data_IF_830874465936
#
_entry.id   IF_830874465936
#
_cell.length_a   1.000
_cell.length_b   1.000
_cell.length_c   1.000
_cell.angle_alpha   90.00
_cell.angle_beta   90.00
_cell.angle_gamma   90.00
#
_symmetry.space_group_name_H-M   'P 1'
#
loop_
_entity.id
_entity.type
_entity.pdbx_description
1 polymer ?
#
# COMPACT_ATOMS: atom_id res chain seq x y z
N UNK A 1 12.23 24.60 61.52
CA UNK A 1 13.04 22.74 61.13
C UNK A 1 12.27 22.57 60.30
N UNK A 2 10.94 22.21 60.71
CA UNK A 2 9.81 21.04 60.00
C UNK A 2 9.31 20.93 59.11
N UNK A 3 9.30 22.77 58.20
CA UNK A 3 8.71 22.91 57.06
C UNK A 3 9.38 22.74 56.32
N UNK A 4 10.45 22.85 55.94
CA UNK A 4 11.71 22.79 55.09
C UNK A 4 12.01 21.22 54.51
N UNK A 5 11.95 19.94 55.61
CA UNK A 5 11.60 18.21 55.45
C UNK A 5 10.33 18.56 54.78
N UNK A 6 9.53 18.39 54.83
CA UNK A 6 8.36 18.13 54.33
C UNK A 6 8.00 18.61 52.82
N UNK A 7 8.64 19.67 52.29
CA UNK A 7 8.52 20.33 51.00
C UNK A 7 9.45 19.17 50.29
N UNK A 8 10.96 19.08 50.86
CA UNK A 8 11.45 18.59 50.29
C UNK A 8 10.88 16.76 49.43
N UNK A 9 10.27 16.05 50.93
CA UNK A 9 10.08 14.47 50.47
C UNK A 9 8.93 14.67 49.47
N UNK A 10 7.99 15.82 49.57
CA UNK A 10 6.70 16.22 48.64
C UNK A 10 7.52 15.93 47.21
N UNK A 11 8.19 17.15 47.29
CA UNK A 11 9.75 17.43 45.50
C UNK A 11 9.88 16.16 45.00
N UNK A 12 10.69 15.04 46.40
CA UNK A 12 11.03 13.70 45.73
C UNK A 12 10.29 13.12 44.82
N UNK A 13 9.27 12.84 46.00
CA UNK A 13 8.11 12.05 45.64
C UNK A 13 7.53 12.18 44.12
N UNK A 14 7.20 13.31 43.66
CA UNK A 14 6.56 13.85 42.58
C UNK A 14 7.92 13.93 41.45
N UNK A 15 8.78 13.69 41.37
CA UNK A 15 9.82 13.65 40.44
C UNK A 15 10.18 11.96 40.30
N UNK A 16 9.95 10.96 41.26
CA UNK A 16 9.80 9.44 41.13
C UNK A 16 8.45 9.47 40.70
N UNK A 17 7.48 9.86 40.77
CA UNK A 17 6.08 8.97 39.91
C UNK A 17 6.26 9.77 38.39
N UNK A 18 7.13 10.47 38.33
CA UNK A 18 7.04 11.06 37.20
C UNK A 18 8.19 10.37 36.17
N UNK A 19 8.88 9.47 36.48
CA UNK A 19 10.00 8.42 36.19
C UNK A 19 9.32 7.10 35.67
N UNK A 20 8.06 6.88 36.29
CA UNK A 20 7.50 5.56 36.11
C UNK A 20 6.04 5.79 35.25
N UNK A 21 6.36 5.55 33.98
CA UNK A 21 5.19 5.51 32.65
C UNK A 21 5.64 5.84 31.44
N UNK A 22 6.92 6.51 30.85
CA UNK A 22 7.38 6.84 30.10
C UNK A 22 8.39 5.35 28.88
N UNK A 23 7.69 4.27 29.93
CA UNK A 23 8.10 3.11 28.63
C UNK A 23 7.21 2.70 27.25
N UNK A 24 7.61 3.80 26.44
CA UNK A 24 6.89 3.94 24.95
C UNK A 24 7.99 2.76 24.59
N UNK A 25 6.88 1.44 25.11
CA UNK A 25 7.23 0.14 24.28
C UNK A 25 5.88 0.43 23.14
N UNK A 26 5.62 1.07 21.99
CA UNK A 26 4.87 1.42 21.44
C UNK A 26 4.98 0.03 20.38
N UNK A 27 3.78 -0.87 20.27
CA UNK A 27 4.05 -2.19 19.77
C UNK A 27 2.60 -1.82 18.61
N UNK A 28 2.69 -1.62 17.58
CA UNK A 28 1.21 -1.52 16.88
C UNK A 28 0.46 -2.29 17.00
N UNK A 29 -0.74 -1.34 17.63
CA UNK A 29 -2.03 -2.09 17.88
C UNK A 29 -3.04 -2.67 16.60
N UNK A 30 -2.96 -3.77 16.52
CA UNK A 30 -3.25 -4.31 15.38
C UNK A 30 -4.79 -4.15 15.45
N UNK A 31 -5.27 -4.68 16.52
CA UNK A 31 -7.31 -3.93 16.31
C UNK A 31 -7.28 -2.93 16.07
N UNK A 32 -6.71 -1.53 16.78
CA UNK A 32 -6.95 -0.19 16.45
C UNK A 32 -6.50 -0.27 15.18
N UNK A 33 -5.74 -0.48 14.93
CA UNK A 33 -5.46 -0.71 13.03
C UNK A 33 -6.51 -0.80 12.55
N UNK A 34 -6.79 -2.47 12.55
CA UNK A 34 -8.03 -2.88 11.60
C UNK A 34 -9.25 -1.89 11.43
N UNK A 35 -9.88 -1.41 13.01
CA UNK A 35 -10.60 -1.07 13.23
C UNK A 35 -10.70 0.23 12.27
N UNK A 36 -9.80 0.95 12.47
CA UNK A 36 -9.78 2.54 12.25
C UNK A 36 -9.69 2.21 10.84
N UNK A 37 -9.40 1.34 10.08
CA UNK A 37 -9.68 0.83 9.00
C UNK A 37 -10.72 0.44 8.05
N UNK A 38 -11.22 -0.09 8.80
CA UNK A 38 -12.61 -0.62 8.17
C UNK A 38 -13.80 0.89 8.69
N UNK A 39 -13.49 1.36 9.99
CA UNK A 39 -14.32 2.66 10.03
C UNK A 39 -14.36 4.04 8.46
N UNK A 40 -13.02 3.45 7.89
CA UNK A 40 -12.57 4.46 6.90
C UNK A 40 -13.57 4.47 5.79
N UNK A 41 -13.62 2.83 5.77
CA UNK A 41 -14.99 1.89 4.55
C UNK A 41 -15.95 2.78 4.44
N UNK A 42 -16.71 3.25 5.44
CA UNK A 42 -18.04 4.02 5.93
C UNK A 42 -17.87 5.30 5.18
N UNK A 43 -19.25 5.46 4.80
CA UNK A 43 -19.76 6.89 4.46
C UNK A 43 -20.37 7.20 3.04
N UNK A 44 -20.27 8.46 2.47
CA UNK A 44 -21.10 8.54 1.31
C UNK A 44 -20.10 8.90 0.32
N UNK A 45 -20.97 8.74 -1.14
CA UNK A 45 -22.16 8.27 -1.41
C UNK A 45 -22.24 6.57 -1.00
N UNK A 46 -23.25 6.24 -0.81
CA UNK A 46 -23.57 4.90 -0.31
C UNK A 46 -23.47 4.13 -1.56
N UNK A 47 -22.64 2.71 -1.02
CA UNK A 47 -22.10 1.86 -1.95
C UNK A 47 -22.99 0.74 -1.89
N UNK A 48 -23.28 0.15 -0.38
CA UNK A 48 -23.57 -0.71 -0.20
C UNK A 48 -24.07 -0.78 1.82
N UNK A 49 -25.17 -1.87 2.12
CA UNK A 49 -25.13 -1.95 3.74
C UNK A 49 -24.51 -2.97 4.14
N UNK A 50 -24.10 -2.88 5.00
CA UNK A 50 -23.66 -4.17 6.04
C UNK A 50 -23.86 -4.31 7.07
N UNK A 51 -25.22 -4.99 8.50
CA UNK A 51 -25.48 -4.52 9.40
C UNK A 51 -25.92 -2.99 9.77
N UNK A 52 -26.51 -2.34 8.77
CA UNK A 52 -26.42 -1.03 9.37
C UNK A 52 -25.73 0.18 8.73
N UNK A 53 -24.62 -0.36 8.95
CA UNK A 53 -23.74 0.39 9.02
C UNK A 53 -23.60 0.67 7.18
N UNK A 54 -23.45 1.71 6.80
CA UNK A 54 -23.04 2.22 5.09
C UNK A 54 -21.95 2.36 4.91
N UNK A 55 -21.11 1.74 3.69
CA UNK A 55 -19.88 1.95 3.28
C UNK A 55 -19.85 2.80 1.98
N UNK A 56 -18.95 3.66 1.64
CA UNK A 56 -18.38 4.39 0.94
C UNK A 56 -17.97 3.94 -0.65
N UNK A 57 -18.85 4.45 -1.55
CA UNK A 57 -18.35 4.23 -2.67
C UNK A 57 -17.23 5.52 -3.22
N UNK A 58 -16.80 6.14 -2.58
CA UNK A 58 -15.84 7.05 -3.06
C UNK A 58 -14.79 5.88 -2.25
N UNK A 59 -14.29 5.49 -0.83
CA UNK A 59 -13.49 4.87 -0.12
C UNK A 59 -13.20 3.50 -1.01
N UNK A 60 -14.58 2.98 -1.64
CA UNK A 60 -14.60 1.64 -2.51
C UNK A 60 -13.42 2.04 -3.73
N UNK A 61 -13.59 3.23 -4.56
CA UNK A 61 -13.16 3.53 -5.64
C UNK A 61 -11.11 4.06 -5.78
N UNK A 62 -11.51 4.31 -4.18
CA UNK A 62 -10.19 4.81 -3.76
C UNK A 62 -9.14 3.74 -3.77
N UNK A 63 -9.62 2.74 -2.87
CA UNK A 63 -8.36 1.64 -2.49
C UNK A 63 -8.45 0.87 -3.99
N UNK A 64 -9.74 0.17 -4.30
CA UNK A 64 -9.08 -0.20 -5.89
C UNK A 64 -8.44 0.13 -6.78
N UNK A 65 -8.49 1.74 -6.78
CA UNK A 65 -7.51 2.61 -7.70
C UNK A 65 -6.12 1.93 -7.26
N UNK A 66 -6.06 2.39 -6.42
CA UNK A 66 -4.70 2.36 -5.60
C UNK A 66 -4.05 0.41 -6.06
N UNK A 67 -4.70 -0.27 -5.12
CA UNK A 67 -4.60 -1.85 -5.50
C UNK A 67 -4.29 -2.45 -6.62
N UNK A 68 -5.29 -1.83 -7.58
CA UNK A 68 -4.80 -2.06 -9.24
C UNK A 68 -3.55 -1.64 -9.31
N UNK A 69 -3.05 -0.25 -9.33
CA UNK A 69 -1.80 0.47 -9.61
C UNK A 69 -0.64 0.06 -8.94
N UNK A 70 -0.82 -0.02 -7.88
CA UNK A 70 0.33 -0.15 -7.15
C UNK A 70 0.78 -1.84 -7.41
N UNK A 71 -0.62 -2.84 -6.90
CA UNK A 71 -0.20 -4.20 -6.63
C UNK A 71 -0.32 -5.14 -7.66
N UNK A 72 -1.29 -4.63 -9.03
CA UNK A 72 -1.35 -6.19 -9.93
C UNK A 72 -1.16 -4.77 -11.37
N UNK A 73 -0.41 -3.94 -11.13
CA UNK A 73 -0.26 -2.97 -12.38
C UNK A 73 -1.18 -2.86 -13.62
N UNK A 74 -1.80 -2.34 -13.00
CA UNK A 74 -3.64 -2.27 -14.05
C UNK A 74 -3.66 -0.65 -13.67
N UNK A 75 -3.86 -0.35 -14.92
CA UNK A 75 -3.99 1.31 -15.08
C UNK A 75 -5.08 1.95 -15.37
N UNK A 76 -6.12 1.10 -16.07
CA UNK A 76 -7.51 1.09 -16.02
C UNK A 76 -8.30 0.49 -15.05
N UNK A 77 -9.82 1.49 -15.19
CA UNK A 77 -11.31 1.34 -14.52
C UNK A 77 -11.30 -0.44 -14.85
N UNK A 78 -11.89 -1.30 -14.21
CA UNK A 78 -12.93 -2.34 -14.66
C UNK A 78 -13.63 -2.53 -14.93
N UNK A 79 -14.04 -3.31 -15.86
CA UNK A 79 -15.30 -3.26 -16.78
C UNK A 79 -16.36 -3.86 -15.76
N UNK A 80 -17.58 -3.72 -16.04
CA UNK A 80 -18.71 -3.88 -14.98
C UNK A 80 -18.44 -5.47 -14.07
N UNK A 81 -17.91 -6.35 -14.92
CA UNK A 81 -17.88 -7.81 -14.88
C UNK A 81 -16.78 -8.05 -13.38
N UNK A 82 -15.55 -7.36 -14.01
CA UNK A 82 -14.82 -7.21 -12.74
C UNK A 82 -14.95 -6.62 -11.81
N UNK A 83 -15.53 -5.16 -11.76
CA UNK A 83 -15.34 -4.40 -10.94
C UNK A 83 -16.48 -5.26 -9.72
N UNK A 84 -17.33 -5.71 -10.12
CA UNK A 84 -18.30 -6.75 -9.78
C UNK A 84 -17.77 -7.86 -8.42
N UNK A 85 -16.86 -8.25 -9.02
CA UNK A 85 -16.06 -8.99 -8.24
C UNK A 85 -15.25 -8.63 -7.49
N UNK A 86 -14.44 -7.64 -7.74
CA UNK A 86 -13.70 -6.45 -6.40
C UNK A 86 -14.35 -6.18 -5.51
N UNK A 87 -15.59 -5.43 -5.84
CA UNK A 87 -17.12 -5.09 -4.85
C UNK A 87 -17.45 -6.60 -3.72
N UNK A 88 -17.28 -7.55 -4.25
CA UNK A 88 -17.94 -8.77 -3.68
C UNK A 88 -16.81 -9.24 -3.22
N UNK A 89 -15.76 -9.07 -3.18
CA UNK A 89 -14.49 -9.41 -2.48
C UNK A 89 -14.28 -8.39 -1.50
N UNK A 90 -14.50 -7.13 -1.53
CA UNK A 90 -13.95 -5.81 -0.73
C UNK A 90 -15.40 -6.21 0.83
N UNK A 91 -16.76 -6.78 -0.12
CA UNK A 91 -17.75 -6.78 1.50
C UNK A 91 -17.06 -7.48 1.97
N UNK A 92 -16.45 -9.10 1.30
CA UNK A 92 -16.58 -10.29 1.96
C UNK A 92 -15.04 -9.95 3.14
N UNK A 93 -14.39 -9.39 2.98
CA UNK A 93 -13.17 -8.95 3.39
C UNK A 93 -13.34 -8.29 5.09
N UNK A 94 -14.67 -7.12 4.83
CA UNK A 94 -15.22 -6.47 5.36
C UNK A 94 -15.80 -6.88 6.40
N UNK A 95 -16.64 -7.95 6.40
CA UNK A 95 -17.06 -9.03 6.94
C UNK A 95 -16.23 -9.66 7.98
N UNK A 96 -15.17 -10.26 7.07
CA UNK A 96 -13.83 -11.51 7.93
C UNK A 96 -13.25 -10.34 9.09
N UNK A 97 -12.58 -8.94 8.61
CA UNK A 97 -12.44 -8.40 9.72
C UNK A 97 -13.36 -7.94 10.45
N UNK A 98 -15.16 -7.31 10.20
CA UNK A 98 -14.94 -7.57 11.60
C UNK A 98 -14.92 -8.66 12.31
N UNK A 99 -15.69 -10.00 11.82
CA UNK A 99 -15.54 -11.15 12.79
C UNK A 99 -14.38 -11.34 13.48
N UNK A 100 -13.20 -10.82 13.19
CA UNK A 100 -11.89 -11.27 13.22
C UNK A 100 -11.34 -10.08 14.44
N UNK A 101 -12.05 -9.27 14.49
CA UNK A 101 -12.28 -8.23 16.06
C UNK A 101 -12.52 -8.72 16.95
N UNK A 102 -13.69 -9.24 16.56
CA UNK A 102 -14.64 -9.94 17.78
C UNK A 102 -13.85 -11.22 18.24
N UNK A 103 -13.78 -12.19 17.30
CA UNK A 103 -13.58 -13.73 17.75
C UNK A 103 -11.94 -13.92 17.92
N UNK A 104 -10.83 -12.82 17.74
CA UNK A 104 -9.38 -13.57 17.94
C UNK A 104 -8.69 -11.83 18.52
N UNK A 105 -8.20 -12.37 19.39
CA UNK A 105 -7.04 -11.62 19.59
C UNK A 105 -5.95 -11.11 18.96
N UNK A 106 -6.02 -10.13 18.57
CA UNK A 106 -5.50 -9.86 17.03
C UNK A 106 -3.71 -8.94 17.33
N UNK A 107 -3.54 -8.64 18.92
CA UNK A 107 -2.71 -8.55 19.71
C UNK A 107 -1.92 -9.36 20.23
N UNK A 108 -2.26 -10.19 20.02
CA UNK A 108 -1.09 -11.66 20.41
C UNK A 108 0.60 -11.68 19.71
N UNK A 109 1.13 -12.59 20.17
CA UNK A 109 2.31 -12.88 19.64
C UNK A 109 2.38 -13.99 18.57
N UNK A 110 1.47 -14.32 18.29
CA UNK A 110 1.56 -15.55 17.82
C UNK A 110 0.88 -15.06 16.01
N UNK A 111 0.07 -14.11 16.54
CA UNK A 111 -0.63 -12.73 15.06
C UNK A 111 0.34 -12.11 14.83
N UNK A 112 1.68 -11.88 15.50
CA UNK A 112 2.74 -11.13 15.07
C UNK A 112 3.64 -11.32 14.22
N UNK A 113 3.78 -12.76 14.89
CA UNK A 113 5.21 -13.61 14.19
C UNK A 113 4.22 -14.26 12.75
N UNK A 114 2.81 -14.42 12.57
CA UNK A 114 2.18 -15.04 10.94
C UNK A 114 2.24 -13.61 10.27
N UNK A 115 2.26 -12.46 10.89
CA UNK A 115 2.25 -11.59 10.14
C UNK A 115 3.53 -10.59 9.78
N UNK A 116 4.24 -10.70 10.18
CA UNK A 116 5.65 -10.25 10.34
C UNK A 116 6.09 -10.72 8.80
N UNK A 117 6.66 -12.25 8.27
CA UNK A 117 6.83 -12.02 6.82
C UNK A 117 6.13 -10.92 5.76
N UNK A 118 5.16 -10.58 5.69
CA UNK A 118 4.36 -9.74 5.53
C UNK A 118 4.67 -8.66 5.09
N UNK A 119 4.70 -8.06 6.46
CA UNK A 119 4.67 -6.36 6.92
C UNK A 119 6.94 -6.16 6.88
N UNK A 120 7.61 -7.39 6.89
CA UNK A 120 8.72 -7.34 6.22
C UNK A 120 8.94 -7.33 5.00
N UNK A 121 8.08 -8.27 4.27
CA UNK A 121 8.33 -8.02 2.60
C UNK A 121 7.73 -6.60 2.05
N UNK A 122 6.27 -6.41 2.85
CA UNK A 122 5.90 -4.78 2.49
C UNK A 122 6.64 -3.91 2.52
N UNK A 123 7.29 -3.49 4.11
CA UNK A 123 8.21 -2.33 4.10
C UNK A 123 9.61 -2.25 3.15
N UNK A 124 10.01 -3.41 2.88
CA UNK A 124 11.01 -3.92 1.49
C UNK A 124 10.98 -2.82 0.52
N UNK A 125 9.54 -3.73 -0.30
CA UNK A 125 8.75 -3.15 -1.54
C UNK A 125 8.55 -1.68 -1.40
N UNK A 126 8.21 -1.49 -0.44
CA UNK A 126 7.36 0.11 -0.35
C UNK A 126 8.27 0.69 -0.25
N UNK A 127 9.65 0.69 0.50
CA UNK A 127 10.97 1.61 0.54
C UNK A 127 11.85 1.31 -1.00
N UNK A 128 11.65 0.00 -1.78
CA UNK A 128 12.55 0.24 -3.14
C UNK A 128 11.53 0.56 -3.93
N UNK A 129 10.55 0.43 -4.10
CA UNK A 129 9.50 1.34 -5.33
C UNK A 129 9.21 3.09 -4.46
N UNK A 130 9.10 3.64 -3.80
CA UNK A 130 9.19 4.83 -3.43
C UNK A 130 10.87 4.92 -3.60
N UNK A 131 11.74 4.90 -3.35
CA UNK A 131 13.24 5.07 -4.00
C UNK A 131 13.34 5.17 -4.93
N UNK A 132 12.98 4.11 -6.17
CA UNK A 132 12.71 4.04 -7.43
C UNK A 132 12.10 5.04 -8.26
N UNK A 133 11.29 5.23 -7.65
CA UNK A 133 10.18 6.08 -8.07
C UNK A 133 8.57 5.60 -9.08
N UNK A 134 8.59 3.97 -8.99
CA UNK A 134 7.38 3.36 -9.39
C UNK A 134 5.70 4.35 -8.62
N UNK A 135 6.49 4.18 -7.28
CA UNK A 135 5.06 4.93 -6.51
C UNK A 135 4.65 6.31 -7.61
N UNK A 136 5.44 7.12 -8.06
CA UNK A 136 5.15 8.64 -8.70
C UNK A 136 5.08 7.92 -10.30
N UNK A 137 5.67 6.80 -10.78
CA UNK A 137 5.13 6.74 -11.97
C UNK A 137 3.64 6.27 -12.14
N UNK A 138 3.41 5.44 -10.91
CA UNK A 138 2.13 5.30 -10.92
C UNK A 138 0.97 5.83 -10.60
N UNK A 139 1.04 6.56 -9.57
CA UNK A 139 0.20 8.09 -9.28
C UNK A 139 0.34 9.28 -10.42
N UNK A 140 1.20 9.08 -11.25
CA UNK A 140 1.07 10.47 -12.13
C UNK A 140 0.65 9.12 -14.13
N UNK A 141 0.01 8.37 -13.72
CA UNK A 141 0.17 7.46 -14.85
C UNK A 141 -0.73 8.26 -16.03
N UNK A 142 -1.91 9.12 -15.71
CA UNK A 142 -2.78 9.90 -16.65
C UNK A 142 -1.91 11.48 -17.17
N UNK A 143 -0.70 11.62 -16.45
CA UNK A 143 0.42 12.51 -16.59
C UNK A 143 1.30 12.18 -17.59
N UNK A 144 1.56 10.55 -18.31
CA UNK A 144 2.15 10.25 -19.44
C UNK A 144 1.45 11.18 -20.90
N UNK A 145 2.06 11.96 -21.28
CA UNK A 145 2.62 12.39 -22.17
C UNK A 145 2.52 11.72 -23.50
N UNK A 146 1.47 11.45 -24.56
CA UNK A 146 1.43 10.91 -25.91
C UNK A 146 1.08 12.11 -26.82
N UNK A 147 1.90 12.36 -27.65
CA UNK A 147 2.18 13.50 -28.94
C UNK A 147 0.85 12.85 -29.58
N UNK A 148 -0.27 14.11 -29.95
CA UNK A 148 -1.31 14.16 -30.59
C UNK A 148 -0.83 13.85 -32.04
N UNK A 149 -0.09 14.65 -32.52
CA UNK A 149 0.42 14.69 -34.04
C UNK A 149 0.45 12.76 -34.17
N UNK A 150 1.44 12.23 -33.45
CA UNK A 150 2.06 11.19 -33.74
C UNK A 150 0.65 9.67 -34.00
N UNK A 151 -0.42 10.13 -33.20
CA UNK A 151 -1.94 9.44 -32.70
C UNK A 151 -2.25 9.61 -34.10
N UNK A 152 -2.67 10.75 -34.39
CA UNK A 152 -3.43 11.01 -35.97
C UNK A 152 -2.91 10.35 -36.72
N UNK A 153 -1.40 10.28 -37.10
CA UNK A 153 -0.53 9.93 -38.14
C UNK A 153 -0.89 8.26 -37.79
N UNK A 154 -1.01 7.60 -36.90
CA UNK A 154 -1.08 6.36 -36.89
C UNK A 154 -2.32 5.70 -36.83
N UNK A 155 -3.83 6.56 -36.40
CA UNK A 155 -5.20 6.37 -36.71
C UNK A 155 -4.65 6.33 -38.84
N UNK A 156 -4.28 6.99 -39.58
CA UNK A 156 -4.67 7.31 -40.57
C UNK A 156 -3.72 6.28 -41.51
N UNK A 157 -2.40 5.60 -41.07
CA UNK A 157 -2.04 4.64 -41.74
C UNK A 157 -2.54 3.73 -41.75
N UNK A 158 -3.31 3.17 -40.37
CA UNK A 158 -3.92 2.04 -39.98
C UNK A 158 -5.64 2.13 -39.96
N UNK A 159 -6.34 3.45 -40.27
CA UNK A 159 -7.80 3.40 -40.50
C UNK A 159 -8.57 2.04 -40.96
N UNK A 160 -7.93 1.23 -41.43
CA UNK A 160 -8.88 0.03 -41.96
C UNK A 160 -8.84 -0.89 -40.92
N UNK A 161 -8.10 -1.28 -39.82
CA UNK A 161 -7.91 -2.03 -38.42
C UNK A 161 -8.71 -0.94 -37.31
N UNK A 162 -9.58 0.04 -37.69
CA UNK A 162 -10.24 0.40 -36.65
C UNK A 162 -12.16 1.03 -37.16
N UNK A 163 -12.63 -0.09 -38.47
CA UNK A 163 -13.60 -0.44 -39.12
C UNK A 163 -14.50 -0.31 -37.78
N UNK A 164 -15.65 0.42 -37.52
CA UNK A 164 -17.08 0.07 -37.02
C UNK A 164 -16.94 0.84 -35.16
N UNK A 165 -15.86 2.09 -35.41
CA UNK A 165 -15.46 2.81 -34.15
C UNK A 165 -15.60 4.17 -34.88
N UNK A 166 -15.73 5.38 -34.07
CA UNK A 166 -15.62 7.02 -34.46
C UNK A 166 -14.61 6.95 -34.39
N UNK A 167 -13.75 7.83 -34.94
CA UNK A 167 -12.48 8.96 -35.12
C UNK A 167 -11.99 9.02 -33.29
N UNK A 168 -12.96 9.92 -33.00
CA UNK A 168 -12.83 9.58 -31.03
C UNK A 168 -12.57 8.72 -30.24
N UNK A 169 -13.13 7.69 -30.63
CA UNK A 169 -13.22 5.89 -30.35
C UNK A 169 -11.73 5.89 -30.49
N UNK A 170 -11.29 5.51 -31.45
CA UNK A 170 -10.30 5.10 -32.13
C UNK A 170 -8.82 5.65 -31.77
N UNK A 171 -8.75 7.50 -31.57
CA UNK A 171 -8.09 7.95 -31.33
C UNK A 171 -7.59 7.48 -29.64
N UNK A 172 -9.32 7.57 -28.78
CA UNK A 172 -8.65 7.49 -27.52
C UNK A 172 -8.17 6.03 -27.24
N UNK A 173 -8.65 5.31 -27.72
CA UNK A 173 -8.20 3.79 -27.97
C UNK A 173 -6.43 3.62 -27.93
N UNK A 174 -5.99 4.11 -28.95
CA UNK A 174 -4.91 4.61 -29.25
C UNK A 174 -3.85 5.03 -28.53
N UNK A 175 -4.27 6.42 -28.00
CA UNK A 175 -3.76 6.95 -26.78
C UNK A 175 -3.58 6.57 -25.61
N UNK A 176 -4.63 5.84 -25.18
CA UNK A 176 -4.39 4.63 -24.00
C UNK A 176 -3.28 3.74 -24.20
N UNK A 177 -3.06 2.62 -25.81
CA UNK A 177 -2.46 2.04 -25.43
C UNK A 177 -0.98 2.71 -25.80
N UNK A 178 -0.47 3.66 -26.37
CA UNK A 178 0.76 3.94 -26.74
C UNK A 178 0.78 4.57 -24.88
N UNK A 179 0.38 5.44 -24.29
CA UNK A 179 0.57 5.41 -22.93
C UNK A 179 0.71 4.50 -21.80
N UNK A 180 -0.08 3.34 -21.95
CA UNK A 180 0.64 2.17 -21.21
C UNK A 180 1.43 1.59 -21.84
N UNK A 181 2.22 1.46 -23.19
CA UNK A 181 3.28 0.82 -23.44
C UNK A 181 4.11 1.88 -23.28
N UNK A 182 4.10 3.28 -22.85
CA UNK A 182 5.16 4.23 -22.54
C UNK A 182 5.32 3.62 -20.91
N UNK A 183 3.86 3.93 -19.83
CA UNK A 183 4.27 3.45 -18.65
C UNK A 183 4.85 2.41 -18.45
N UNK A 184 4.68 1.16 -19.21
CA UNK A 184 5.38 0.11 -19.10
C UNK A 184 7.04 0.01 -19.05
N UNK A 185 7.58 0.42 -20.20
CA UNK A 185 8.82 1.04 -20.11
C UNK A 185 9.37 1.54 -19.21
N UNK A 186 9.02 2.45 -18.63
CA UNK A 186 9.61 3.33 -17.58
C UNK A 186 9.28 2.46 -16.12
N UNK A 187 8.20 1.71 -16.45
CA UNK A 187 8.10 0.96 -14.95
C UNK A 187 9.28 0.19 -15.31
N UNK A 188 10.14 -0.71 -16.29
CA UNK A 188 11.02 -1.50 -15.93
C UNK A 188 12.28 -0.65 -15.76
N UNK A 189 12.38 0.34 -16.37
CA UNK A 189 13.70 1.18 -16.06
C UNK A 189 13.42 1.45 -15.04
N UNK A 190 12.59 1.61 -14.16
CA UNK A 190 12.17 1.85 -12.36
C UNK A 190 12.38 0.76 -11.95
N UNK A 191 12.10 -0.18 -12.37
CA UNK A 191 12.03 -1.56 -11.54
C UNK A 191 14.06 -1.92 -12.12
N UNK A 192 14.16 -1.76 -12.28
CA UNK A 192 15.72 -2.38 -12.75
C UNK A 192 16.74 -1.21 -12.11
N UNK A 193 16.34 -0.03 -11.71
CA UNK A 193 17.00 0.89 -10.84
C UNK A 193 17.00 0.53 -9.66
N UNK A 194 16.00 -0.41 -9.33
CA UNK A 194 16.05 -1.21 -7.60
C UNK A 194 17.38 -1.77 -7.36
N UNK A 195 18.52 -2.68 -8.70
CA UNK A 195 19.26 -2.68 -8.12
C UNK A 195 20.54 -2.15 -7.92
N UNK A 196 20.44 -1.18 -8.43
CA UNK A 196 21.40 0.06 -8.21
C UNK A 196 21.16 0.50 -6.81
N UNK A 197 19.94 0.91 -6.27
CA UNK A 197 19.41 1.13 -5.12
C UNK A 197 20.09 0.06 -4.17
N UNK A 198 19.83 -1.22 -4.32
CA UNK A 198 20.01 -2.24 -3.29
C UNK A 198 21.91 -2.30 -3.31
N UNK A 199 22.35 -2.09 -4.54
CA UNK A 199 24.26 -2.14 -4.61
C UNK A 199 24.79 -0.97 -4.13
N UNK A 200 24.11 0.28 -4.06
CA UNK A 200 24.32 1.06 -3.52
C UNK A 200 23.83 0.94 -1.43
N UNK A 201 23.01 0.62 -1.27
CA UNK A 201 22.45 0.33 -0.02
C UNK A 201 23.77 -0.67 0.82
N UNK A 202 24.16 -2.14 -0.03
CA UNK A 202 24.90 -2.82 0.77
C UNK A 202 26.61 -2.58 0.89
N UNK A 203 27.06 -1.48 -0.10
CA UNK A 203 27.94 -0.59 -0.25
C UNK A 203 28.15 0.16 1.00
N UNK A 204 27.02 0.97 1.44
CA UNK A 204 26.71 1.96 3.11
C UNK A 204 27.12 0.80 3.97
N UNK A 205 27.05 -0.28 3.84
CA UNK A 205 26.77 -0.73 5.41
C UNK A 205 27.53 -2.23 5.08
N UNK A 206 28.45 -2.50 6.39
CA UNK A 206 29.22 -3.41 6.50
C UNK A 206 28.45 -5.05 7.30
N UNK A 207 28.64 -5.57 6.34
CA UNK A 207 27.82 -6.91 6.22
C UNK A 207 29.14 -8.05 6.86
N UNK A 208 28.67 -8.56 8.16
CA UNK A 208 30.05 -10.09 8.36
C UNK A 208 28.57 -10.94 8.57
N UNK A 209 29.18 -12.03 7.59
CA UNK A 209 28.47 -13.57 7.77
C UNK A 209 29.39 -14.01 8.47
N UNK A 210 28.62 -15.17 9.60
CA UNK A 210 29.64 -16.03 10.24
C UNK A 210 29.36 -17.45 9.41
N UNK A 211 30.10 -17.75 8.71
CA UNK A 211 29.98 -18.71 7.79
C UNK A 211 29.72 -20.18 8.74
N UNK A 212 31.00 -20.45 9.51
CA UNK A 212 30.25 -21.04 10.48
C UNK A 212 29.68 -21.60 11.65
N UNK A 213 28.59 -20.55 11.77
CA UNK A 213 27.64 -20.37 11.94
C UNK A 213 26.14 -20.48 11.37
N UNK A 214 26.35 -19.91 10.32
CA UNK A 214 24.88 -20.71 8.63
C UNK A 214 25.32 -21.55 8.42
N UNK A 215 26.54 -22.48 8.43
CA UNK A 215 26.71 -23.97 8.02
C UNK A 215 26.24 -24.94 8.77
N UNK A 216 25.69 -24.15 9.82
CA UNK A 216 25.25 -25.54 11.23
C UNK A 216 23.43 -25.18 10.78
N UNK A 217 22.69 -24.23 10.27
CA UNK A 217 21.39 -24.48 10.22
C UNK A 217 20.57 -25.24 9.41
N UNK A 218 21.00 -25.85 9.05
CA UNK A 218 20.75 -27.26 8.55
C UNK A 218 21.58 -28.85 8.38
N UNK A 219 22.49 -28.91 9.79
CA UNK A 219 23.21 -30.06 9.90
C UNK A 219 22.94 -30.80 11.05
N UNK A 220 21.49 -30.45 11.55
CA UNK A 220 21.02 -30.58 12.86
C UNK A 220 19.65 -31.25 11.78
#
# INVERSE_FOLDING_TARGET
MKLRQYKFIIYTFLIIVSTVGFGCKGGLNLEEFVEKRLKNREGKPNLFSLDGTSFSAETFRSELLFERSHFETKQDFPPPQELRRYLDQYVEESVILDEALSDLDLNNPEVAAYLWPFIRRGLVSYYLDKKSGVFELNNNYEDISVPEKELEAFYKEHASSFKGMSEKESLLRISNSARFAKWKKLYELKNDSKKDILGTLRKRHTVLIREGEFNKLGSE
#
